data_IF_606311323058
#
_entry.id   IF_606311323058
#
_cell.length_a   1.000
_cell.length_b   1.000
_cell.length_c   1.000
_cell.angle_alpha   90.00
_cell.angle_beta   90.00
_cell.angle_gamma   90.00
#
_symmetry.space_group_name_H-M   'P 1'
#
loop_
_entity.id
_entity.type
_entity.pdbx_description
1 polymer ?
#
# COMPACT_ATOMS: atom_id res chain seq x y z
N UNK A 1 4.92 12.74 21.28
CA UNK A 1 4.43 12.62 19.89
C UNK A 1 4.21 10.96 20.42
N UNK A 2 3.59 10.17 21.37
CA UNK A 2 3.82 8.39 22.09
C UNK A 2 2.36 8.48 21.60
N UNK A 3 1.18 8.62 21.09
CA UNK A 3 -0.04 8.49 21.32
C UNK A 3 -0.44 8.30 20.03
N UNK A 4 0.09 8.24 18.78
CA UNK A 4 -0.04 8.34 17.66
C UNK A 4 -0.29 6.50 17.13
N UNK A 5 0.73 6.24 17.56
CA UNK A 5 0.85 4.48 17.59
C UNK A 5 -0.46 3.58 18.48
N UNK A 6 -0.26 4.12 19.75
CA UNK A 6 -0.79 3.99 20.50
C UNK A 6 -2.14 4.12 20.78
N UNK A 7 -3.00 5.18 19.95
CA UNK A 7 -4.62 5.36 19.38
C UNK A 7 -4.46 4.74 18.41
N UNK A 8 -4.06 3.93 17.38
CA UNK A 8 -4.48 3.35 16.79
C UNK A 8 -4.74 1.40 17.20
N UNK A 9 -3.81 1.73 18.57
CA UNK A 9 -3.84 -0.16 18.97
C UNK A 9 -5.14 0.08 19.89
N UNK A 10 -5.45 1.24 20.63
CA UNK A 10 -6.35 1.48 21.29
C UNK A 10 -8.01 1.55 20.52
N UNK A 11 -8.02 2.29 19.28
CA UNK A 11 -8.83 2.25 18.49
C UNK A 11 -9.40 0.79 17.60
N UNK A 12 -8.75 -0.12 17.69
CA UNK A 12 -9.06 -1.18 16.73
C UNK A 12 -8.81 -2.01 18.18
N UNK A 13 -8.37 -2.29 19.30
CA UNK A 13 -8.44 -3.16 20.04
C UNK A 13 -6.88 -3.89 19.42
N UNK A 14 -5.79 -3.76 19.25
CA UNK A 14 -4.51 -4.40 19.03
C UNK A 14 -3.39 -4.56 19.89
N UNK A 15 -3.31 -5.43 20.34
CA UNK A 15 -2.26 -5.81 21.48
C UNK A 15 -1.26 -6.10 21.58
N UNK A 16 -0.48 -6.31 20.44
CA UNK A 16 0.95 -6.16 20.06
C UNK A 16 1.21 -5.23 20.17
N UNK A 17 3.32 -5.44 19.72
CA UNK A 17 4.23 -3.83 20.28
C UNK A 17 3.28 -2.80 19.90
N UNK A 18 3.43 -1.78 20.38
CA UNK A 18 3.30 -0.30 19.40
C UNK A 18 3.83 0.75 20.01
N UNK A 19 4.78 1.14 19.22
CA UNK A 19 5.88 2.31 19.21
C UNK A 19 5.57 3.29 18.34
N UNK A 20 6.63 4.66 18.91
CA UNK A 20 6.56 5.91 17.90
C UNK A 20 8.26 6.05 17.65
N UNK A 21 8.22 6.06 16.45
CA UNK A 21 10.51 6.06 16.58
C UNK A 21 10.42 7.61 15.75
N UNK A 22 11.14 8.36 16.00
CA UNK A 22 11.73 9.70 15.58
C UNK A 22 13.31 9.44 15.17
N UNK A 23 14.02 8.87 14.02
CA UNK A 23 14.87 8.96 13.51
C UNK A 23 14.92 10.27 12.67
N UNK A 24 14.49 11.44 12.73
CA UNK A 24 14.16 12.31 11.83
C UNK A 24 13.80 11.92 9.72
N UNK A 25 14.12 11.92 9.37
CA UNK A 25 13.73 11.79 7.71
C UNK A 25 13.95 9.88 7.74
N UNK A 26 13.88 9.49 8.63
CA UNK A 26 14.31 7.67 8.31
C UNK A 26 12.81 7.29 8.81
N UNK A 27 12.50 7.87 9.81
CA UNK A 27 11.37 7.78 11.17
C UNK A 27 10.18 6.61 10.29
N UNK A 28 9.71 6.75 9.00
CA UNK A 28 8.59 5.83 8.59
C UNK A 28 9.91 4.27 8.27
N UNK A 29 10.51 4.70 8.05
CA UNK A 29 11.51 3.22 6.81
C UNK A 29 11.93 2.69 8.06
N UNK A 30 12.52 3.33 9.11
CA UNK A 30 12.94 2.64 10.93
C UNK A 30 11.70 1.71 11.37
N UNK A 31 10.72 2.57 11.47
CA UNK A 31 9.13 2.16 12.08
C UNK A 31 9.32 0.72 11.02
N UNK A 32 9.23 0.86 10.00
CA UNK A 32 8.70 -0.20 8.94
C UNK A 32 10.29 -1.46 9.05
N UNK A 33 11.62 -1.20 8.87
CA UNK A 33 12.06 -1.99 9.91
C UNK A 33 11.57 -3.08 11.02
N UNK A 34 11.54 -2.08 11.90
CA UNK A 34 11.11 -2.75 13.64
C UNK A 34 9.40 -3.57 13.35
N UNK A 35 8.58 -3.32 12.20
CA UNK A 35 7.53 -3.83 11.99
C UNK A 35 7.66 -5.29 11.32
N UNK A 36 8.93 -4.86 10.45
CA UNK A 36 9.27 -6.52 9.62
C UNK A 36 10.02 -7.08 10.90
N UNK A 37 10.41 -7.02 11.44
CA UNK A 37 11.31 -7.45 12.47
C UNK A 37 10.64 -8.00 13.73
N UNK A 38 9.92 -7.30 14.11
CA UNK A 38 8.44 -8.07 14.76
C UNK A 38 7.58 -9.13 14.38
N UNK A 39 7.59 -9.22 13.17
CA UNK A 39 7.19 -10.52 12.13
C UNK A 39 7.99 -11.79 12.45
N UNK A 40 8.87 -11.37 12.23
CA UNK A 40 10.00 -12.35 11.84
C UNK A 40 10.47 -13.22 12.77
N UNK A 41 10.68 -12.37 14.19
CA UNK A 41 10.83 -12.87 15.35
C UNK A 41 9.74 -13.14 16.03
N UNK A 42 7.97 -13.62 15.68
CA UNK A 42 7.11 -14.29 15.77
C UNK A 42 6.51 -13.14 17.08
N UNK A 43 6.82 -11.96 17.07
CA UNK A 43 6.12 -11.11 18.37
C UNK A 43 5.16 -10.48 18.09
N UNK A 44 4.81 -10.15 16.57
CA UNK A 44 3.82 -9.89 15.75
C UNK A 44 3.01 -10.63 14.81
N UNK A 45 1.47 -11.28 14.34
CA UNK A 45 1.46 -12.07 13.67
C UNK A 45 1.15 -10.85 12.08
N UNK A 46 1.06 -9.02 12.18
CA UNK A 46 0.33 -8.75 11.67
C UNK A 46 1.29 -7.42 12.13
N UNK A 47 1.74 -6.37 10.90
CA UNK A 47 1.68 -5.08 11.66
C UNK A 47 1.21 -3.94 10.77
N UNK A 48 1.30 -2.58 11.94
CA UNK A 48 1.12 -1.52 11.02
C UNK A 48 2.09 -0.87 11.37
N UNK A 49 2.85 0.17 10.13
CA UNK A 49 3.88 0.53 9.83
C UNK A 49 3.46 2.28 9.21
N UNK A 50 3.54 3.65 9.67
CA UNK A 50 3.55 4.29 8.72
C UNK A 50 4.42 5.49 9.60
N UNK A 51 4.19 6.87 8.47
CA UNK A 51 4.64 8.24 8.80
C UNK A 51 3.74 9.25 8.75
N UNK A 52 3.95 10.47 9.40
CA UNK A 52 3.06 11.43 9.53
C UNK A 52 3.68 12.62 9.52
N UNK A 53 4.21 13.30 8.51
CA UNK A 53 4.08 14.92 9.25
C UNK A 53 3.43 15.57 8.58
N UNK A 54 3.21 16.88 9.65
CA UNK A 54 2.36 18.33 9.38
C UNK A 54 2.71 19.27 10.07
N UNK A 55 2.95 20.71 9.50
CA UNK A 55 3.55 21.27 9.44
C UNK A 55 2.51 22.42 10.12
N UNK A 56 2.00 22.80 11.70
CA UNK A 56 1.26 23.40 11.95
C UNK A 56 1.68 24.91 12.35
N UNK A 57 3.16 25.05 12.23
CA UNK A 57 3.50 25.83 13.03
C UNK A 57 5.01 26.30 12.07
N UNK A 58 5.22 27.55 12.05
CA UNK A 58 6.42 28.43 11.05
C UNK A 58 7.90 27.89 11.68
N UNK A 59 7.93 27.80 12.73
CA UNK A 59 9.35 27.94 13.66
C UNK A 59 10.13 26.27 12.58
N UNK A 60 9.61 25.47 12.92
CA UNK A 60 10.42 24.84 12.12
C UNK A 60 11.07 24.95 10.37
N UNK A 61 10.14 24.88 9.88
CA UNK A 61 10.66 25.77 8.20
C UNK A 61 11.49 26.82 8.67
N UNK A 62 11.63 28.01 9.56
CA UNK A 62 12.39 29.29 10.24
C UNK A 62 13.63 28.64 10.08
N UNK A 63 14.04 27.08 11.50
CA UNK A 63 14.80 26.76 11.60
C UNK A 63 15.84 25.73 10.30
N UNK A 64 15.28 25.42 9.77
CA UNK A 64 15.36 24.65 7.97
C UNK A 64 16.12 25.46 7.30
N UNK A 65 15.45 26.77 7.66
CA UNK A 65 15.99 27.51 6.47
C UNK A 65 17.48 28.04 6.82
N UNK A 66 17.68 28.42 8.24
CA UNK A 66 18.81 29.04 8.89
C UNK A 66 19.64 27.87 8.66
N UNK A 67 19.35 26.90 8.80
CA UNK A 67 20.28 25.81 8.76
C UNK A 67 20.85 25.30 7.69
N UNK A 68 20.15 26.19 6.29
CA UNK A 68 20.56 25.83 4.39
C UNK A 68 19.84 24.98 3.94
N UNK A 69 18.82 24.01 4.64
CA UNK A 69 18.44 22.60 4.26
C UNK A 69 16.98 22.82 2.92
N UNK A 70 17.14 24.26 2.80
CA UNK A 70 15.76 24.34 1.93
C UNK A 70 15.69 24.80 0.72
N UNK A 71 15.46 24.59 -0.09
CA UNK A 71 15.72 24.97 -1.71
C UNK A 71 14.92 26.44 -2.05
N UNK A 72 15.59 27.32 -2.27
CA UNK A 72 15.15 28.91 -3.10
C UNK A 72 14.05 28.69 -3.90
N UNK A 73 14.32 27.23 -4.84
CA UNK A 73 13.08 27.26 -5.35
C UNK A 73 11.42 26.51 -5.03
N UNK A 74 11.44 26.27 -4.05
CA UNK A 74 10.77 25.45 -3.26
C UNK A 74 10.37 23.87 -3.77
N UNK A 75 11.41 22.94 -4.46
CA UNK A 75 11.37 22.11 -5.49
C UNK A 75 12.48 21.28 -4.65
N UNK A 76 12.17 19.86 -4.69
CA UNK A 76 13.88 19.03 -4.82
C UNK A 76 13.98 18.36 -6.33
N UNK A 77 14.94 19.16 -6.75
CA UNK A 77 15.84 18.78 -7.85
C UNK A 77 17.01 17.54 -7.67
N UNK A 78 16.18 16.53 -7.41
CA UNK A 78 17.14 15.54 -7.18
C UNK A 78 18.17 14.87 -8.35
N UNK A 79 19.34 14.96 -7.96
CA UNK A 79 20.41 14.39 -9.11
C UNK A 79 20.89 15.60 -10.23
N UNK A 80 20.13 16.89 -10.12
CA UNK A 80 20.33 17.52 -10.74
C UNK A 80 21.69 18.50 -10.73
N UNK A 81 21.94 19.40 -11.44
CA UNK A 81 23.40 20.71 -11.11
C UNK A 81 22.51 21.79 -10.58
N UNK A 82 21.06 22.19 -10.31
CA UNK A 82 20.70 23.28 -9.78
C UNK A 82 20.45 22.77 -8.59
N UNK A 83 20.45 21.17 -8.16
CA UNK A 83 20.02 20.92 -6.77
C UNK A 83 20.84 22.24 -5.83
N UNK A 84 19.93 22.59 -4.67
CA UNK A 84 20.12 23.24 -4.11
C UNK A 84 19.32 23.38 -2.20
N UNK A 85 19.01 22.22 -2.13
CA UNK A 85 17.98 21.96 -0.75
C UNK A 85 17.13 20.63 -1.14
N UNK A 86 16.23 21.10 -0.13
CA UNK A 86 14.82 20.26 -0.06
C UNK A 86 13.87 21.35 -0.37
N UNK A 87 12.44 20.69 -0.48
CA UNK A 87 10.98 21.79 -0.56
C UNK A 87 10.52 20.90 0.54
N UNK A 88 10.33 21.29 1.69
CA UNK A 88 9.05 20.40 2.87
C UNK A 88 7.39 20.43 1.79
N UNK A 89 7.55 18.93 2.38
CA UNK A 89 5.65 18.46 1.72
C UNK A 89 5.08 17.93 3.33
N UNK A 90 3.72 17.87 3.18
CA UNK A 90 3.11 17.26 4.49
C UNK A 90 2.38 15.84 3.72
N UNK A 91 2.30 15.07 4.81
CA UNK A 91 1.63 13.56 4.00
C UNK A 91 1.62 12.60 5.47
N UNK A 92 0.88 11.47 5.37
CA UNK A 92 0.44 10.68 6.24
C UNK A 92 0.43 9.45 5.45
N UNK A 93 1.16 8.23 5.43
CA UNK A 93 1.06 7.15 4.51
C UNK A 93 1.06 5.93 5.91
N UNK A 94 0.54 4.59 5.85
CA UNK A 94 0.14 3.65 6.13
C UNK A 94 0.42 1.99 5.13
N UNK A 95 1.76 1.37 5.63
CA UNK A 95 1.62 0.03 5.62
C UNK A 95 0.76 -0.83 6.14
N UNK A 96 0.34 -1.61 5.97
CA UNK A 96 0.05 -3.52 6.56
C UNK A 96 1.18 -4.41 6.03
N UNK A 97 1.83 -4.67 6.69
CA UNK A 97 2.45 -5.80 6.62
C UNK A 97 2.41 -8.10 7.39
N UNK A 98 2.34 -8.60 6.47
CA UNK A 98 2.22 -9.80 7.27
C UNK A 98 3.03 -11.02 6.52
N UNK A 99 2.94 -11.86 7.27
CA UNK A 99 3.96 -13.01 6.98
C UNK A 99 2.99 -13.24 4.99
N UNK A 100 4.34 -13.66 4.14
CA UNK A 100 3.78 -14.00 3.01
C UNK A 100 2.36 -15.28 3.08
N UNK A 101 2.80 -16.52 3.64
CA UNK A 101 1.89 -17.46 3.48
C UNK A 101 1.10 -16.92 4.21
N UNK A 102 0.72 -16.71 5.02
CA UNK A 102 -0.29 -16.11 5.65
C UNK A 102 -1.51 -14.72 4.98
N UNK A 103 -0.58 -14.29 4.33
CA UNK A 103 -1.45 -13.39 3.30
C UNK A 103 -2.23 -14.31 2.55
N UNK A 104 -1.05 -15.15 1.95
CA UNK A 104 -1.73 -16.01 0.21
C UNK A 104 -2.61 -16.69 1.21
N UNK A 105 -3.05 -17.46 2.57
CA UNK A 105 -4.38 -18.03 2.91
C UNK A 105 -5.14 -17.54 3.31
N UNK A 106 -5.38 -15.94 3.65
CA UNK A 106 -6.36 -15.41 3.81
C UNK A 106 -6.55 -14.37 2.40
N UNK A 107 -6.20 -14.73 1.52
CA UNK A 107 -6.40 -14.20 -0.23
C UNK A 107 -6.58 -12.73 -0.07
N UNK A 108 -5.43 -12.70 1.11
CA UNK A 108 -4.85 -10.90 0.82
C UNK A 108 -4.37 -10.53 -0.45
N UNK A 109 -4.74 -9.63 -1.17
CA UNK A 109 -4.37 -8.79 -2.14
C UNK A 109 -3.14 -8.17 -1.67
N UNK A 110 -1.84 -8.63 -2.01
CA UNK A 110 -0.22 -8.28 -2.22
C UNK A 110 -0.25 -7.34 -3.26
N UNK A 111 0.71 -6.41 -2.54
CA UNK A 111 1.14 -5.01 -3.63
C UNK A 111 3.11 -5.47 -3.85
N UNK A 112 3.66 -5.66 -2.90
CA UNK A 112 5.18 -6.59 -2.91
C UNK A 112 4.96 -7.30 -1.83
N UNK A 113 6.54 -7.60 -1.91
CA UNK A 113 7.21 -8.51 -0.79
C UNK A 113 8.09 -8.44 -0.38
N UNK A 114 8.45 -7.91 1.43
CA UNK A 114 9.95 -7.15 1.94
C UNK A 114 10.93 -8.55 1.48
N UNK A 115 11.68 -8.13 1.59
CA UNK A 115 12.90 -9.41 0.89
C UNK A 115 14.08 -8.90 2.64
N UNK A 116 14.44 -8.12 2.44
CA UNK A 116 15.22 -7.53 3.74
C UNK A 116 15.16 -6.06 3.73
N UNK A 117 15.17 -5.94 5.22
CA UNK A 117 15.61 -4.32 6.02
C UNK A 117 16.83 -4.62 6.93
N UNK A 118 17.14 -3.21 7.07
CA UNK A 118 18.21 -2.41 7.60
C UNK A 118 17.98 -1.24 8.45
N UNK A 119 18.71 -0.95 9.52
CA UNK A 119 19.09 0.01 9.67
C UNK A 119 20.59 0.66 10.31
N UNK A 120 21.30 1.04 10.39
CA UNK A 120 22.27 1.79 11.04
C UNK A 120 22.34 3.16 11.13
N UNK A 121 23.43 3.69 11.40
CA UNK A 121 24.03 4.67 11.95
C UNK A 121 25.44 5.68 10.99
N UNK A 122 25.50 6.62 10.41
CA UNK A 122 26.76 7.39 10.51
C UNK A 122 27.89 7.59 10.96
N UNK A 123 27.59 7.78 12.18
CA UNK A 123 29.28 7.62 13.57
C UNK A 123 28.87 9.06 13.65
N UNK A 124 30.43 9.12 13.77
CA UNK A 124 31.34 10.09 13.68
C UNK A 124 31.52 10.84 12.87
N UNK A 125 30.97 11.94 11.68
CA UNK A 125 31.44 12.51 10.86
C UNK A 125 31.87 14.14 10.93
N UNK A 126 32.01 14.68 10.11
CA UNK A 126 32.64 16.37 10.20
C UNK A 126 31.53 17.39 10.35
N UNK A 127 30.16 16.94 10.89
CA UNK A 127 29.58 17.59 11.14
C UNK A 127 27.94 16.41 11.55
N UNK A 128 26.93 16.82 12.72
CA UNK A 128 25.95 15.70 13.35
C UNK A 128 24.84 15.49 11.70
N UNK A 129 25.40 16.65 10.98
CA UNK A 129 24.57 16.84 9.59
C UNK A 129 24.88 15.91 8.45
N UNK A 130 26.34 15.46 8.53
CA UNK A 130 27.18 15.36 7.31
C UNK A 130 26.97 13.83 6.88
N UNK A 131 26.50 13.35 5.57
CA UNK A 131 26.00 12.03 5.85
C UNK A 131 27.26 11.12 5.22
N UNK A 132 27.03 10.04 5.96
CA UNK A 132 28.06 8.92 5.16
C UNK A 132 28.62 8.27 4.43
N UNK A 133 29.09 8.03 3.34
CA UNK A 133 29.03 6.81 2.37
C UNK A 133 29.60 5.45 2.31
N UNK A 134 30.15 5.36 3.29
CA UNK A 134 30.58 4.27 3.72
C UNK A 134 29.47 3.68 4.80
N UNK A 135 28.84 4.46 5.57
CA UNK A 135 27.55 3.90 6.45
C UNK A 135 26.42 3.29 5.55
N UNK A 136 26.30 4.10 4.39
CA UNK A 136 25.13 3.85 3.09
C UNK A 136 25.52 2.41 2.79
N UNK A 137 26.93 2.48 1.90
CA UNK A 137 27.57 1.50 1.54
C UNK A 137 27.06 0.11 2.09
N UNK A 138 27.99 -0.12 3.48
CA UNK A 138 27.83 -0.95 4.66
C UNK A 138 26.19 -1.35 4.90
N UNK A 139 25.54 -0.28 5.26
CA UNK A 139 23.72 -0.57 5.07
C UNK A 139 23.14 -1.46 3.66
N UNK A 140 23.72 -0.79 2.57
CA UNK A 140 22.84 -1.84 1.23
C UNK A 140 23.33 -3.14 1.41
N UNK A 141 24.81 -3.13 1.11
CA UNK A 141 25.13 -4.46 0.92
C UNK A 141 24.70 -5.50 2.30
N UNK A 142 24.81 -5.22 3.45
CA UNK A 142 24.17 -5.62 4.76
C UNK A 142 22.60 -6.38 4.05
N UNK A 143 21.89 -5.49 3.85
CA UNK A 143 20.30 -6.01 3.38
C UNK A 143 20.57 -6.92 2.08
N UNK A 144 21.35 -7.11 1.00
CA UNK A 144 21.30 -7.81 0.25
C UNK A 144 22.10 -8.46 0.60
N UNK A 145 22.27 -8.91 1.42
CA UNK A 145 23.40 -10.21 2.01
C UNK A 145 21.99 -10.77 2.76
N UNK A 146 21.60 -10.07 3.73
CA UNK A 146 20.10 -10.56 4.06
C UNK A 146 19.28 -11.19 3.41
N UNK A 147 19.12 -10.44 2.64
CA UNK A 147 17.86 -10.90 1.50
C UNK A 147 18.87 -12.06 0.50
N UNK A 148 19.84 -12.48 0.91
CA UNK A 148 20.32 -13.33 -0.33
C UNK A 148 20.26 -12.99 -2.11
N UNK A 149 20.29 -11.95 -2.26
CA UNK A 149 20.23 -11.57 -3.40
C UNK A 149 21.74 -10.89 -4.26
N UNK A 150 21.30 -10.65 -5.12
CA UNK A 150 23.12 -10.01 -6.05
C UNK A 150 22.47 -8.55 -6.25
N UNK A 151 23.57 -7.84 -6.00
CA UNK A 151 23.37 -5.81 -6.38
C UNK A 151 22.81 -5.95 -8.12
N UNK A 152 23.29 -6.49 -8.67
CA UNK A 152 22.95 -6.82 -10.18
C UNK A 152 21.45 -7.30 -10.71
N UNK A 153 20.44 -7.99 -9.22
CA UNK A 153 19.10 -7.93 -8.93
C UNK A 153 18.54 -6.98 -9.03
N UNK A 154 19.09 -5.68 -8.51
CA UNK A 154 17.85 -4.81 -8.18
C UNK A 154 17.99 -4.21 -9.73
N UNK A 155 16.82 -3.70 -10.23
CA UNK A 155 16.15 -2.82 -11.42
C UNK A 155 15.95 -1.29 -11.53
N UNK A 156 15.59 -1.61 -9.90
CA UNK A 156 15.17 0.38 -8.83
C UNK A 156 15.49 0.72 -7.90
N UNK A 157 15.74 1.84 -8.05
CA UNK A 157 16.77 2.22 -6.49
C UNK A 157 15.39 3.75 -6.35
N UNK A 158 14.85 3.25 -5.27
CA UNK A 158 13.99 5.03 -4.65
C UNK A 158 15.08 5.63 -3.77
N UNK A 159 15.94 6.85 -4.20
CA UNK A 159 16.94 7.21 -3.43
C UNK A 159 15.94 8.28 -2.19
N UNK A 160 16.91 7.93 -1.36
CA UNK A 160 16.48 9.48 -0.22
C UNK A 160 16.69 10.90 -1.34
N UNK A 161 17.38 11.05 -2.02
CA UNK A 161 17.65 12.32 -3.20
C UNK A 161 16.90 13.34 -2.58
N UNK A 162 17.12 14.01 -2.13
CA UNK A 162 16.71 15.65 -1.16
C UNK A 162 16.84 16.03 -1.87
N UNK A 163 17.87 16.64 -3.23
CA UNK A 163 17.83 17.87 -4.08
C UNK A 163 19.21 18.68 -3.39
N UNK A 164 20.02 18.02 -2.68
CA UNK A 164 21.19 18.31 -1.81
C UNK A 164 22.56 18.34 -2.82
N UNK A 165 23.07 19.42 -2.58
CA UNK A 165 24.42 19.69 -3.26
C UNK A 165 25.22 18.75 -2.98
N UNK A 166 25.55 18.33 -1.62
CA UNK A 166 26.37 17.51 -1.18
C UNK A 166 25.88 16.37 -1.19
N UNK A 167 24.90 15.80 -0.35
CA UNK A 167 24.04 14.86 -0.50
C UNK A 167 23.79 14.15 -1.54
N UNK A 168 23.58 14.34 -2.49
CA UNK A 168 22.99 13.54 -3.63
C UNK A 168 24.50 12.96 -4.53
N UNK A 169 25.30 13.41 -4.59
CA UNK A 169 26.50 13.20 -4.76
C UNK A 169 27.42 11.32 -3.89
N UNK A 170 26.80 12.06 -2.90
CA UNK A 170 27.01 11.17 -1.79
C UNK A 170 26.66 9.58 -1.35
N UNK A 171 25.24 9.73 -2.53
CA UNK A 171 24.22 8.77 -2.45
C UNK A 171 24.48 8.05 -3.81
N UNK A 172 24.34 8.78 -4.70
CA UNK A 172 24.69 8.32 -5.87
C UNK A 172 25.74 7.30 -5.83
N UNK A 173 27.30 7.79 -5.62
CA UNK A 173 28.57 7.03 -5.15
C UNK A 173 27.94 5.80 -4.75
N UNK A 174 27.47 5.93 -3.12
CA UNK A 174 27.56 4.88 -2.06
C UNK A 174 26.21 3.97 -3.07
N UNK A 175 25.73 4.36 -4.06
CA UNK A 175 24.35 3.02 -4.46
C UNK A 175 25.58 2.36 -5.52
N UNK A 176 26.34 3.37 -6.39
CA UNK A 176 26.98 2.72 -7.78
C UNK A 176 28.15 1.51 -7.25
N UNK A 177 28.63 2.00 -6.04
CA UNK A 177 29.99 1.42 -5.42
C UNK A 177 29.25 -0.44 -5.08
N UNK A 178 27.92 -0.55 -4.83
CA UNK A 178 27.34 -1.62 -4.70
C UNK A 178 26.73 -2.20 -5.83
N UNK A 179 25.80 -1.27 -6.59
CA UNK A 179 25.26 -2.06 -7.34
C UNK A 179 25.49 -2.11 -8.83
N UNK A 180 26.68 -1.79 -9.04
CA UNK A 180 27.99 -2.25 -10.11
C UNK A 180 28.38 -3.17 -9.98
N UNK A 181 28.27 -4.01 -8.88
CA UNK A 181 29.00 -5.32 -8.38
C UNK A 181 28.14 -6.69 -9.28
N UNK A 182 28.87 -7.06 -10.14
CA UNK A 182 27.86 -8.71 -10.97
C UNK A 182 27.32 -8.06 -12.46
N UNK A 183 27.06 -6.58 -12.48
CA UNK A 183 26.60 -6.03 -13.58
C UNK A 183 27.30 -5.58 -14.90
N UNK A 184 26.94 -5.61 -16.10
CA UNK A 184 27.60 -5.33 -16.94
C UNK A 184 26.96 -3.71 -17.76
N UNK A 185 28.39 -3.15 -18.10
CA UNK A 185 27.88 -1.90 -18.93
C UNK A 185 26.92 -1.22 -19.50
N UNK A 186 25.96 -2.15 -20.06
CA UNK A 186 24.88 -1.63 -20.85
C UNK A 186 23.89 -1.79 -19.62
N UNK A 187 24.09 -2.78 -18.83
CA UNK A 187 23.05 -3.09 -17.82
C UNK A 187 23.16 -1.91 -16.58
N UNK A 188 21.73 -1.22 -16.86
CA UNK A 188 21.77 0.21 -15.50
C UNK A 188 20.76 -0.06 -15.08
N UNK A 189 20.81 0.17 -14.18
CA UNK A 189 19.55 0.38 -12.77
C UNK A 189 19.21 1.61 -13.10
N UNK A 190 17.68 1.55 -13.01
CA UNK A 190 16.74 3.00 -12.44
C UNK A 190 17.34 3.56 -10.91
N UNK A 191 17.60 5.13 -10.87
CA UNK A 191 17.60 5.78 -10.22
C UNK A 191 16.24 7.15 -9.75
N UNK A 192 15.04 6.87 -8.68
CA UNK A 192 14.49 8.12 -8.48
C UNK A 192 14.39 8.54 -7.16
N UNK A 193 13.78 9.34 -7.02
CA UNK A 193 12.86 10.13 -5.85
C UNK A 193 11.40 10.71 -5.59
N UNK A 194 10.50 9.99 -4.86
CA UNK A 194 9.55 10.71 -4.40
C UNK A 194 8.82 11.83 -4.24
N UNK A 195 9.93 12.40 -3.81
CA UNK A 195 10.18 13.81 -3.38
C UNK A 195 10.61 14.94 -4.31
N UNK A 196 10.72 14.29 -5.70
CA UNK A 196 10.36 15.37 -7.04
C UNK A 196 8.70 15.54 -7.37
N UNK A 197 8.33 14.75 -6.80
CA UNK A 197 7.00 15.07 -7.36
C UNK A 197 5.91 15.81 -5.76
N UNK A 198 6.38 15.30 -4.67
CA UNK A 198 5.12 16.03 -3.21
C UNK A 198 5.79 16.57 -2.39
N UNK A 199 7.14 16.86 -2.53
CA UNK A 199 8.57 17.52 -1.58
C UNK A 199 9.07 16.18 -0.62
N UNK A 200 10.05 16.63 0.09
CA UNK A 200 10.48 15.88 1.68
C UNK A 200 9.47 15.69 2.71
N UNK A 201 8.80 14.71 2.67
CA UNK A 201 7.70 14.71 4.10
C UNK A 201 8.39 14.31 5.08
N UNK A 202 9.58 14.32 5.28
CA UNK A 202 10.02 14.40 6.76
C UNK A 202 9.92 13.21 7.53
N UNK A 203 9.42 12.73 8.44
CA UNK A 203 8.93 11.46 8.80
C UNK A 203 8.05 10.79 8.10
N UNK A 204 7.27 11.00 7.70
CA UNK A 204 6.71 9.97 6.51
C UNK A 204 7.51 10.18 5.00
N UNK A 205 8.96 10.64 4.90
CA UNK A 205 9.52 10.11 3.46
C UNK A 205 9.49 8.78 3.11
N UNK A 206 10.00 7.98 4.24
CA UNK A 206 9.96 6.62 4.14
C UNK A 206 9.08 5.83 3.71
N UNK A 207 7.75 6.28 4.04
CA UNK A 207 6.54 5.37 4.10
C UNK A 207 5.77 5.34 2.43
N UNK A 208 6.48 6.78 2.01
CA UNK A 208 5.85 7.37 0.75
C UNK A 208 6.89 6.74 -0.56
N UNK A 209 8.31 6.26 0.01
CA UNK A 209 9.03 5.67 -0.83
C UNK A 209 8.82 4.28 -0.99
N UNK A 210 8.14 3.46 -0.05
CA UNK A 210 7.77 2.19 -0.13
C UNK A 210 6.32 2.56 -0.34
N UNK A 211 5.39 3.38 -0.47
CA UNK A 211 4.56 3.13 -1.20
C UNK A 211 4.38 3.36 -2.99
N UNK A 212 5.57 4.40 -2.87
CA UNK A 212 5.78 4.14 -4.15
C UNK A 212 6.45 3.40 -5.09
N UNK A 213 7.12 2.43 -4.09
CA UNK A 213 7.85 0.92 -4.99
C UNK A 213 7.19 -0.08 -5.06
N UNK A 214 6.37 0.02 -3.98
CA UNK A 214 5.54 -1.30 -3.62
C UNK A 214 4.55 -1.09 -5.24
N UNK A 215 4.38 0.11 -5.69
CA UNK A 215 3.38 0.43 -6.68
C UNK A 215 3.96 0.24 -8.23
N UNK A 216 5.35 0.06 -8.06
CA UNK A 216 6.07 0.32 -9.02
C UNK A 216 6.23 -1.38 -9.54
N UNK A 217 6.87 -2.00 -8.60
CA UNK A 217 6.77 -3.34 -8.36
C UNK A 217 5.88 -3.86 -9.45
N UNK A 218 4.53 -3.35 -8.39
CA UNK A 218 2.76 -4.22 -8.69
C UNK A 218 2.78 -4.09 -10.17
N UNK A 219 2.82 -2.42 -10.73
CA UNK A 219 2.67 -1.81 -12.19
C UNK A 219 3.55 -2.23 -12.95
N UNK A 220 4.66 -3.06 -12.70
CA UNK A 220 6.01 -3.03 -13.35
C UNK A 220 6.19 -1.97 -14.58
N UNK A 221 6.17 -0.52 -13.58
CA UNK A 221 6.47 1.09 -14.87
C UNK A 221 7.28 1.45 -13.27
N UNK A 222 8.07 1.85 -13.82
CA UNK A 222 8.91 3.23 -13.58
C UNK A 222 8.23 4.72 -13.66
N UNK A 223 8.45 5.42 -12.98
CA UNK A 223 7.01 7.10 -13.16
C UNK A 223 8.64 7.82 -13.68
N UNK A 224 8.18 8.79 -14.14
CA UNK A 224 8.83 9.70 -14.52
C UNK A 224 9.07 10.62 -13.61
N UNK A 225 10.87 10.90 -14.03
CA UNK A 225 11.78 11.99 -12.42
C UNK A 225 11.64 13.20 -13.16
N UNK A 226 10.96 13.95 -12.19
CA UNK A 226 10.92 14.95 -11.89
C UNK A 226 12.24 15.91 -11.68
N UNK A 227 12.32 17.59 -12.32
CA UNK A 227 13.03 18.30 -12.42
C UNK A 227 14.65 17.84 -13.03
N UNK A 228 14.94 17.27 -12.78
CA UNK A 228 16.00 16.58 -13.69
C UNK A 228 16.68 17.28 -15.60
N UNK A 229 17.15 18.09 -15.35
CA UNK A 229 17.44 18.79 -16.69
C UNK A 229 18.88 18.00 -17.20
N UNK A 230 20.01 18.58 -16.27
CA UNK A 230 21.08 18.43 -16.44
C UNK A 230 21.84 17.41 -14.77
N UNK A 231 22.53 16.93 -15.46
CA UNK A 231 23.50 15.47 -14.14
C UNK A 231 24.01 16.81 -13.21
N UNK A 232 23.71 16.53 -12.00
CA UNK A 232 24.82 17.66 -11.16
C UNK A 232 26.25 17.16 -11.91
N UNK A 233 27.38 18.14 -12.07
CA UNK A 233 28.89 17.54 -12.42
C UNK A 233 29.49 16.51 -11.45
N UNK A 234 29.14 16.29 -10.44
CA UNK A 234 29.68 15.55 -9.22
C UNK A 234 29.45 13.99 -9.48
N UNK A 235 27.84 13.92 -10.49
CA UNK A 235 27.40 12.62 -10.49
C UNK A 235 27.49 11.97 -12.02
N UNK A 236 28.46 11.28 -12.38
CA UNK A 236 28.99 11.25 -13.86
C UNK A 236 27.83 9.67 -14.31
N UNK A 237 26.77 10.19 -14.32
CA UNK A 237 25.65 8.79 -14.85
C UNK A 237 26.45 8.61 -15.98
N UNK A 238 27.41 8.85 -17.48
CA UNK A 238 27.59 7.88 -18.26
C UNK A 238 28.38 6.89 -17.99
N UNK A 239 29.37 7.36 -17.07
CA UNK A 239 30.19 5.74 -16.09
C UNK A 239 29.42 4.83 -15.14
N UNK A 240 28.43 5.23 -14.54
CA UNK A 240 27.83 4.71 -13.20
C UNK A 240 26.64 4.12 -14.37
N UNK A 241 26.42 2.99 -13.01
CA UNK A 241 25.62 1.87 -13.64
C UNK A 241 24.22 2.17 -13.41
N UNK A 242 24.16 3.29 -13.26
CA UNK A 242 22.23 4.33 -12.78
C UNK A 242 22.31 4.90 -13.78
N UNK A 243 20.93 5.33 -14.12
CA UNK A 243 20.44 5.82 -14.96
C UNK A 243 18.67 6.49 -14.39
N UNK A 244 18.81 7.75 -14.65
CA UNK A 244 17.42 8.70 -14.36
C UNK A 244 16.32 8.48 -15.59
N UNK A 245 14.58 7.92 -15.01
CA UNK A 245 14.05 7.93 -16.26
C UNK A 245 12.97 9.34 -16.42
N UNK A 246 13.17 9.64 -17.60
CA UNK A 246 12.62 10.99 -17.59
C UNK A 246 11.06 11.07 -18.52
N UNK A 247 10.74 9.25 -18.76
CA UNK A 247 9.16 9.25 -19.18
C UNK A 247 8.89 8.06 -18.71
N UNK A 248 7.86 7.76 -18.75
CA UNK A 248 7.57 6.53 -17.80
C UNK A 248 8.34 5.00 -18.69
N UNK A 249 8.94 4.56 -17.95
CA UNK A 249 9.51 3.33 -18.69
C UNK A 249 9.11 1.58 -18.42
N UNK A 250 8.49 0.89 -18.71
CA UNK A 250 7.70 -0.60 -18.37
C UNK A 250 9.20 -1.64 -18.34
N UNK A 251 8.81 -2.38 -17.38
CA UNK A 251 9.98 -3.57 -17.23
C UNK A 251 8.48 -5.20 -18.07
N UNK A 252 9.79 -5.60 -18.51
CA UNK A 252 9.64 -6.75 -19.31
C UNK A 252 8.84 -8.05 -18.05
N UNK A 253 7.88 -8.29 -18.56
CA UNK A 253 7.06 -9.50 -17.92
C UNK A 253 8.45 -10.65 -17.53
N UNK A 254 9.11 -11.39 -18.80
CA UNK A 254 9.96 -11.92 -17.85
C UNK A 254 10.80 -11.10 -16.86
N UNK A 255 11.06 -10.05 -16.87
CA UNK A 255 12.11 -9.72 -15.65
C UNK A 255 12.03 -10.28 -14.06
N UNK A 256 12.75 -10.33 -13.38
CA UNK A 256 12.75 -10.46 -11.87
C UNK A 256 12.54 -9.11 -11.49
N UNK A 257 11.97 -8.51 -11.16
CA UNK A 257 11.49 -7.00 -10.42
C UNK A 257 11.92 -7.06 -8.71
N UNK A 258 12.99 -6.65 -8.81
CA UNK A 258 13.64 -6.10 -7.04
C UNK A 258 13.66 -4.79 -7.15
N UNK A 259 13.07 -3.75 -6.44
CA UNK A 259 13.14 -2.86 -5.49
C UNK A 259 13.88 -2.02 -4.45
N UNK A 260 14.90 -1.43 -4.23
CA UNK A 260 15.54 -0.97 -3.17
C UNK A 260 14.93 0.73 -2.56
N UNK A 261 15.05 0.91 -1.43
CA UNK A 261 14.47 2.01 -0.72
C UNK A 261 15.40 2.64 0.30
N UNK A 262 16.03 3.89 -0.23
CA UNK A 262 16.64 4.21 0.74
C UNK A 262 16.06 5.60 1.76
N UNK A 263 16.03 5.25 3.11
CA UNK A 263 15.64 6.62 3.90
C UNK A 263 16.89 7.03 5.02
N UNK A 264 17.43 8.27 4.63
CA UNK A 264 18.54 8.60 5.84
C UNK A 264 18.26 9.69 6.67
N UNK A 265 18.51 9.69 7.84
CA UNK A 265 17.78 11.01 8.84
C UNK A 265 19.21 11.84 8.88
N UNK A 266 18.63 13.02 8.81
CA UNK A 266 19.82 14.36 8.91
C UNK A 266 20.55 13.93 10.89
N UNK A 267 20.37 13.16 11.48
CA UNK A 267 21.07 12.98 12.49
C UNK A 267 21.78 11.62 12.58
N UNK A 268 21.89 10.88 11.03
CA UNK A 268 22.82 9.70 10.72
C UNK A 268 21.98 8.42 10.79
N UNK A 269 20.84 8.06 11.36
CA UNK A 269 20.67 7.04 11.40
C UNK A 269 19.17 7.03 9.97
N UNK A 270 20.35 5.83 9.08
CA UNK A 270 20.10 4.99 8.04
C UNK A 270 18.91 4.19 8.14
N UNK A 271 18.17 4.22 6.64
CA UNK A 271 17.12 2.93 6.61
C UNK A 271 17.52 2.82 5.38
N UNK A 272 17.24 0.96 4.72
CA UNK A 272 17.32 0.48 3.73
C UNK A 272 16.38 -0.48 3.37
N UNK A 273 15.24 -0.83 2.57
CA UNK A 273 14.44 -1.92 2.47
C UNK A 273 14.64 -2.37 1.01
N UNK A 274 14.33 -3.72 1.23
CA UNK A 274 14.36 -4.35 -0.29
C UNK A 274 12.80 -4.79 -0.47
N UNK A 275 11.96 -4.06 -1.76
CA UNK A 275 11.05 -4.81 -1.97
C UNK A 275 10.58 -5.86 -3.42
N UNK A 276 10.52 -7.27 -3.52
CA UNK A 276 10.08 -7.83 -4.83
C UNK A 276 8.69 -7.85 -4.80
N UNK A 277 8.78 -8.37 -6.08
CA UNK A 277 7.00 -8.04 -6.91
C UNK A 277 6.49 -9.73 -6.53
N UNK A 278 4.77 -9.24 -6.42
CA UNK A 278 4.73 -10.37 -5.33
C UNK A 278 5.07 -11.92 -6.68
N UNK A 279 4.50 -12.76 -6.14
CA UNK A 279 4.36 -14.10 -6.36
C UNK A 279 3.47 -14.23 -7.84
N UNK A 280 3.72 -14.13 -9.42
CA UNK A 280 2.94 -14.23 -10.13
C UNK A 280 1.62 -15.28 -10.46
N UNK A 281 2.18 -16.14 -10.04
CA UNK A 281 1.03 -17.86 -9.97
C UNK A 281 -0.46 -17.02 -8.69
N UNK A 282 0.23 -16.42 -7.41
CA UNK A 282 -0.97 -15.86 -6.77
C UNK A 282 -1.68 -14.44 -7.39
N UNK A 283 -0.88 -13.81 -7.72
CA UNK A 283 -1.31 -12.62 -8.42
C UNK A 283 -2.83 -12.85 -10.06
N UNK A 284 -1.69 -14.25 -10.69
CA UNK A 284 -3.17 -14.29 -11.57
C UNK A 284 -4.24 -14.85 -10.83
N UNK A 285 -4.13 -15.55 -9.69
CA UNK A 285 -6.10 -16.13 -9.35
C UNK A 285 -7.06 -14.48 -9.36
N UNK A 286 -6.18 -12.99 -9.09
CA UNK A 286 -7.40 -12.49 -9.13
C UNK A 286 -7.13 -11.67 -10.48
N UNK A 287 -6.49 -12.34 -11.84
CA UNK A 287 -6.69 -11.95 -12.39
C UNK A 287 -7.35 -12.60 -13.58
N UNK A 288 -8.11 -14.09 -13.57
CA UNK A 288 -9.04 -14.72 -13.88
C UNK A 288 -10.58 -13.85 -14.20
N UNK A 289 -10.68 -13.47 -13.73
CA UNK A 289 -12.29 -13.36 -13.46
C UNK A 289 -12.34 -11.66 -14.66
N UNK A 290 -12.42 -12.25 -15.98
CA UNK A 290 -12.98 -11.48 -17.19
C UNK A 290 -13.92 -12.49 -17.75
N UNK A 291 -14.60 -13.32 -17.22
CA UNK A 291 -16.11 -14.15 -17.62
C UNK A 291 -16.87 -13.35 -17.07
N UNK A 292 -18.17 -13.00 -18.32
CA UNK A 292 -19.16 -12.33 -18.36
C UNK A 292 -20.30 -13.20 -17.15
N UNK A 293 -20.41 -12.14 -15.87
CA UNK A 293 -21.04 -12.76 -14.61
C UNK A 293 -22.68 -13.09 -15.29
N UNK A 294 -23.37 -13.76 -15.39
CA UNK A 294 -24.95 -13.85 -15.66
C UNK A 294 -25.16 -13.03 -14.57
N UNK A 295 -26.94 -12.84 -15.38
CA UNK A 295 -27.37 -11.58 -14.42
C UNK A 295 -28.62 -12.49 -12.81
N UNK A 296 -27.71 -12.41 -11.96
CA UNK A 296 -28.26 -13.41 -10.76
C UNK A 296 -28.57 -12.98 -9.41
N UNK A 297 -29.22 -12.23 -8.76
CA UNK A 297 -29.51 -11.91 -7.83
C UNK A 297 -28.86 -11.96 -6.62
N UNK A 298 -28.08 -10.88 -6.01
CA UNK A 298 -26.92 -10.79 -5.06
C UNK A 298 -27.51 -10.16 -4.23
N UNK A 299 -27.16 -9.93 -2.89
CA UNK A 299 -27.36 -9.27 -1.48
C UNK A 299 -25.90 -8.48 -1.29
N UNK A 300 -26.27 -7.40 -1.30
CA UNK A 300 -24.69 -6.42 -1.40
C UNK A 300 -25.07 -5.87 0.32
N UNK A 301 -24.57 -6.16 1.23
CA UNK A 301 -24.87 -5.87 2.88
C UNK A 301 -23.85 -4.69 2.71
N UNK A 302 -24.04 -2.92 3.32
CA UNK A 302 -23.30 -1.88 3.50
C UNK A 302 -23.85 -1.29 4.90
N UNK A 303 -22.66 -0.84 5.38
CA UNK A 303 -23.01 -0.45 6.82
C UNK A 303 -22.20 0.88 7.31
N UNK A 304 -22.58 1.51 8.40
CA UNK A 304 -21.77 2.65 8.34
C UNK A 304 -21.77 3.02 9.79
N UNK A 305 -21.09 4.22 10.50
CA UNK A 305 -21.33 4.71 12.12
C UNK A 305 -22.56 5.29 12.21
N UNK A 306 -23.33 6.02 10.68
CA UNK A 306 -24.02 7.19 10.61
C UNK A 306 -24.80 7.11 9.44
N UNK A 307 -26.03 7.38 8.96
CA UNK A 307 -27.11 7.67 8.22
C UNK A 307 -26.03 8.51 7.20
N UNK A 308 -26.03 9.61 7.50
CA UNK A 308 -25.11 10.54 6.45
C UNK A 308 -23.96 9.80 5.54
N UNK A 309 -22.94 8.87 6.56
CA UNK A 309 -21.87 8.32 6.02
C UNK A 309 -22.24 6.94 5.17
N UNK A 310 -23.32 6.64 5.66
CA UNK A 310 -23.72 4.78 4.68
C UNK A 310 -24.62 5.91 3.74
N UNK A 311 -24.93 6.55 3.18
CA UNK A 311 -25.36 8.06 2.00
C UNK A 311 -24.15 7.85 1.45
N UNK A 312 -23.02 8.59 1.67
CA UNK A 312 -21.77 9.12 1.76
C UNK A 312 -21.21 7.62 0.88
N UNK A 313 -21.51 6.77 1.93
CA UNK A 313 -20.70 5.22 1.02
C UNK A 313 -21.06 5.04 -0.38
N UNK A 314 -22.64 4.90 -0.18
CA UNK A 314 -23.52 4.37 -1.24
C UNK A 314 -22.61 5.17 -2.41
N UNK A 315 -22.91 6.79 -2.37
CA UNK A 315 -22.65 7.45 -3.62
C UNK A 315 -21.27 7.10 -4.48
N UNK A 316 -20.03 7.06 -3.28
CA UNK A 316 -18.88 6.47 -3.56
C UNK A 316 -18.82 5.21 -4.20
N UNK A 317 -19.62 4.07 -3.91
CA UNK A 317 -19.83 2.97 -4.70
C UNK A 317 -20.51 2.56 -6.06
N UNK A 318 -21.25 3.90 -6.17
CA UNK A 318 -22.08 3.89 -7.33
C UNK A 318 -21.11 4.63 -7.91
N UNK A 319 -20.48 5.60 -8.15
CA UNK A 319 -19.29 6.20 -8.82
C UNK A 319 -18.35 5.25 -9.34
N UNK A 320 -17.72 4.03 -8.13
CA UNK A 320 -16.84 3.18 -8.43
C UNK A 320 -17.42 2.08 -9.72
N UNK A 321 -18.26 1.81 -9.66
CA UNK A 321 -19.20 0.80 -9.94
C UNK A 321 -19.23 1.34 -11.38
N UNK A 322 -19.28 2.70 -11.94
CA UNK A 322 -19.46 3.00 -12.75
C UNK A 322 -17.98 3.07 -13.88
N UNK A 323 -17.17 3.20 -12.91
CA UNK A 323 -15.88 3.18 -13.52
C UNK A 323 -14.83 2.43 -13.59
N UNK A 324 -15.48 1.08 -13.13
CA UNK A 324 -14.76 -0.37 -13.19
C UNK A 324 -15.54 -1.13 -13.68
N UNK A 325 -14.67 -2.48 -14.26
CA UNK A 325 -15.94 -3.70 -14.66
C UNK A 325 -15.39 -4.85 -13.70
N UNK A 326 -15.39 -4.56 -12.11
CA UNK A 326 -15.02 -5.29 -11.26
C UNK A 326 -16.42 -6.29 -10.71
N UNK A 327 -16.02 -7.60 -10.90
CA UNK A 327 -17.23 -8.31 -10.72
C UNK A 327 -18.25 -8.63 -9.65
N UNK A 328 -19.43 -8.32 -9.73
CA UNK A 328 -20.42 -7.83 -9.05
C UNK A 328 -20.10 -9.35 -7.67
N UNK A 329 -19.63 -10.47 -8.33
CA UNK A 329 -19.43 -11.59 -7.09
C UNK A 329 -18.23 -10.76 -6.24
N UNK A 330 -17.67 -10.17 -6.56
CA UNK A 330 -16.21 -10.26 -5.89
C UNK A 330 -16.69 -9.12 -5.24
N UNK A 331 -17.50 -7.95 -5.55
CA UNK A 331 -17.67 -6.88 -4.88
C UNK A 331 -18.80 -7.42 -3.65
N UNK A 332 -19.82 -7.83 -4.20
CA UNK A 332 -20.22 -8.47 -2.72
C UNK A 332 -20.05 -9.50 -1.82
N UNK A 333 -18.56 -10.27 -2.20
CA UNK A 333 -18.39 -10.75 -1.21
C UNK A 333 -16.97 -9.88 -0.45
N UNK A 334 -16.61 -9.00 -1.08
CA UNK A 334 -15.86 -7.93 -0.11
C UNK A 334 -16.48 -7.30 0.46
N UNK A 335 -17.90 -6.66 0.29
CA UNK A 335 -18.62 -6.36 1.64
C UNK A 335 -19.04 -6.79 2.34
N UNK A 336 -19.47 -8.40 2.16
CA UNK A 336 -19.85 -9.41 3.30
C UNK A 336 -18.70 -9.77 4.20
N UNK A 337 -17.90 -10.13 3.51
CA UNK A 337 -16.69 -10.70 4.38
C UNK A 337 -15.64 -9.93 4.45
N UNK A 338 -15.39 -9.06 3.71
CA UNK A 338 -13.77 -8.00 4.23
C UNK A 338 -14.26 -6.13 4.55
N UNK A 339 -15.46 -6.34 4.74
CA UNK A 339 -15.68 -4.77 5.76
C UNK A 339 -16.35 -5.23 6.93
N UNK A 340 -16.06 -4.33 8.38
CA UNK A 340 -16.84 -4.43 9.30
C UNK A 340 -18.29 -4.06 9.23
N UNK A 341 -19.19 -4.37 10.23
CA UNK A 341 -20.48 -4.46 9.62
C UNK A 341 -20.93 -4.01 11.14
N UNK A 342 -21.09 -2.21 10.51
CA UNK A 342 -21.81 -1.58 11.67
C UNK A 342 -22.46 -1.62 12.51
N UNK A 343 -23.81 -0.49 12.88
CA UNK A 343 -25.41 -0.69 13.49
C UNK A 343 -25.82 -0.10 12.28
N UNK A 344 -25.76 0.83 11.67
CA UNK A 344 -26.35 1.21 10.36
C UNK A 344 -26.35 0.78 9.06
N UNK A 345 -27.17 -0.54 9.00
CA UNK A 345 -27.07 -1.48 7.38
C UNK A 345 -27.69 -0.91 6.48
N UNK A 346 -27.60 -1.02 5.78
CA UNK A 346 -28.15 -1.22 3.83
C UNK A 346 -27.93 -2.44 3.63
N UNK A 347 -29.27 -2.89 3.12
CA UNK A 347 -29.28 -4.26 1.65
C UNK A 347 -29.69 -3.89 0.72
N UNK A 348 -29.05 -4.55 -0.14
CA UNK A 348 -29.48 -3.84 -1.42
C UNK A 348 -29.43 -4.95 -2.07
N UNK A 349 -30.57 -5.43 -2.95
CA UNK A 349 -30.57 -6.82 -3.57
C UNK A 349 -30.63 -6.43 -5.41
N UNK A 350 -29.70 -7.16 -5.48
CA UNK A 350 -29.67 -6.73 -7.18
C UNK A 350 -28.78 -7.55 -8.44
N UNK A 351 -29.78 -7.63 -9.38
CA UNK A 351 -29.24 -8.97 -10.31
C UNK A 351 -28.01 -8.56 -11.59
N UNK A 352 -27.99 -6.96 -11.73
CA UNK A 352 -26.95 -6.96 -12.47
C UNK A 352 -26.58 -5.15 -11.94
N UNK A 353 -25.37 -4.52 -12.89
CA UNK A 353 -24.94 -3.64 -12.05
C UNK A 353 -25.90 -2.17 -12.41
N UNK A 354 -26.56 -2.35 -13.82
CA UNK A 354 -27.31 -1.28 -13.70
C UNK A 354 -28.26 -0.77 -12.54
N UNK A 355 -28.88 -1.84 -12.33
CA UNK A 355 -29.80 -2.07 -11.03
C UNK A 355 -28.81 -1.90 -10.23
N UNK A 356 -28.01 -2.01 -9.78
CA UNK A 356 -27.32 -2.27 -8.41
C UNK A 356 -26.67 -0.33 -8.47
N UNK A 357 -26.66 0.09 -9.29
CA UNK A 357 -26.23 1.75 -9.29
C UNK A 357 -27.44 2.44 -8.66
N UNK A 358 -28.25 2.34 -9.78
CA UNK A 358 -29.38 2.86 -9.45
C UNK A 358 -30.16 2.97 -8.15
N UNK A 359 -29.87 1.38 -7.48
CA UNK A 359 -30.41 1.58 -5.77
C UNK A 359 -29.64 2.42 -5.28
N UNK A 360 -28.22 2.51 -5.17
CA UNK A 360 -27.26 3.14 -4.44
C UNK A 360 -27.33 4.59 -5.15
N UNK A 361 -27.73 5.23 -5.53
CA UNK A 361 -28.17 6.22 -5.99
C UNK A 361 -29.38 6.57 -5.33
N UNK A 362 -30.68 5.88 -5.96
CA UNK A 362 -31.78 5.99 -5.06
C UNK A 362 -31.04 6.09 -3.31
N UNK A 363 -30.50 5.07 -3.02
CA UNK A 363 -30.47 5.01 -1.50
C UNK A 363 -30.27 6.80 -0.83
N UNK A 364 -29.06 7.23 -1.85
CA UNK A 364 -28.27 8.10 -1.58
C UNK A 364 -28.44 9.49 -1.78
N UNK A 365 -30.16 9.40 -2.14
CA UNK A 365 -31.05 10.80 -2.59
C UNK A 365 -31.93 10.55 -2.08
N UNK A 366 -31.88 9.57 -1.00
CA UNK A 366 -33.03 9.60 0.47
C UNK A 366 -34.36 8.52 -0.09
N UNK A 367 -34.52 7.86 -1.24
CA UNK A 367 -35.20 7.46 -2.05
C UNK A 367 -35.15 5.71 -1.56
N UNK A 368 -36.25 4.86 -1.02
CA UNK A 368 -36.58 3.56 -0.89
C UNK A 368 -36.84 3.33 -2.14
N UNK A 369 -36.20 2.03 -2.96
CA UNK A 369 -36.86 0.89 -3.93
C UNK A 369 -37.43 -0.02 -3.28
N UNK A 370 -37.99 -0.84 -4.32
CA UNK A 370 -37.99 -2.38 -4.10
C UNK A 370 -36.72 -3.27 -3.93
N UNK A 371 -36.49 -4.03 -2.76
CA UNK A 371 -35.36 -4.94 -2.82
C UNK A 371 -34.24 -4.22 -1.94
N UNK A 372 -34.67 -2.90 -1.37
CA UNK A 372 -33.50 -2.03 -0.63
C UNK A 372 -34.16 -1.97 0.40
N UNK A 373 -32.87 -2.18 1.29
CA UNK A 373 -33.49 -2.71 3.30
C UNK A 373 -32.43 -1.42 3.75
N UNK A 374 -33.75 -0.75 4.50
CA UNK A 374 -32.33 -0.08 6.22
C UNK A 374 -33.00 -0.06 7.33
N UNK A 375 -31.87 -0.62 8.21
CA UNK A 375 -32.25 -0.81 10.05
C UNK A 375 -31.11 -0.40 10.09
N UNK A 376 -31.52 0.60 11.36
CA UNK A 376 -30.53 0.46 12.42
C UNK A 376 -30.39 -1.11 13.28
N UNK A 377 -29.09 -1.72 13.73
CA UNK A 377 -29.51 -2.96 14.48
C UNK A 377 -29.38 -2.71 15.50
N UNK A 378 -30.19 -3.46 16.30
CA UNK A 378 -30.58 -3.59 18.10
C UNK A 378 -29.74 -4.96 18.46
N UNK A 379 -29.33 -5.38 19.37
CA UNK A 379 -28.23 -6.05 19.62
C UNK A 379 -29.08 -7.65 20.21
N UNK A 380 -30.63 -7.33 20.54
CA UNK A 380 -30.96 -8.62 20.57
C UNK A 380 -32.26 -9.36 19.68
N UNK A 381 -32.09 -9.10 18.69
CA UNK A 381 -33.06 -10.26 17.79
C UNK A 381 -33.19 -11.68 17.97
N UNK A 382 -33.80 -12.64 19.07
CA UNK A 382 -34.29 -13.78 18.86
C UNK A 382 -34.79 -14.40 17.67
N UNK A 383 -34.31 -14.94 16.84
CA UNK A 383 -34.71 -16.27 15.80
C UNK A 383 -35.68 -17.44 16.06
N UNK A 384 -36.38 -17.13 15.32
CA UNK A 384 -37.49 -18.36 15.33
C UNK A 384 -37.90 -18.80 13.89
N UNK A 385 -37.75 -19.95 13.56
CA UNK A 385 -37.81 -20.83 12.69
C UNK A 385 -39.83 -20.75 13.04
N UNK A 386 -40.98 -20.76 12.09
CA UNK A 386 -41.96 -21.35 11.83
C UNK A 386 -41.90 -22.34 10.64
N UNK A 387 -42.05 -23.63 10.89
CA UNK A 387 -42.47 -24.70 9.91
C UNK A 387 -43.95 -24.26 9.64
N UNK A 388 -44.38 -24.76 8.31
CA UNK A 388 -45.47 -24.57 8.04
C UNK A 388 -46.47 -25.65 7.61
N UNK A 389 -47.46 -26.34 8.54
CA UNK A 389 -48.51 -27.23 7.78
C UNK A 389 -49.07 -27.83 6.48
N UNK A 390 -50.10 -28.41 6.42
CA UNK A 390 -50.19 -28.38 5.24
C UNK A 390 -51.03 -27.15 4.74
N UNK A 391 -51.03 -26.84 3.34
CA UNK A 391 -51.72 -25.81 2.90
C UNK A 391 -50.87 -24.72 1.77
N UNK A 392 -49.88 -24.26 2.28
CA UNK A 392 -48.68 -23.56 1.44
C UNK A 392 -48.16 -23.97 -0.16
N UNK A 393 -48.19 -25.02 -0.09
CA UNK A 393 -47.56 -25.89 -1.31
C UNK A 393 -48.20 -25.65 -2.62
N UNK A 394 -47.24 -25.35 -3.37
CA UNK A 394 -47.66 -25.19 -5.02
C UNK A 394 -46.88 -26.24 -5.55
N UNK A 395 -47.07 -26.23 -7.19
CA UNK A 395 -46.47 -26.77 -8.09
C UNK A 395 -45.40 -26.47 -8.18
N UNK A 396 -44.19 -27.18 -8.33
CA UNK A 396 -43.01 -27.25 -8.40
C UNK A 396 -42.08 -26.53 -7.31
N UNK A 397 -42.77 -25.66 -6.30
CA UNK A 397 -41.68 -25.58 -5.36
C UNK A 397 -40.51 -25.95 -5.05
N UNK A 398 -39.93 -24.60 -4.68
CA UNK A 398 -37.75 -24.92 -4.51
C UNK A 398 -37.23 -25.80 -5.95
N UNK A 399 -38.03 -25.62 -6.87
CA UNK A 399 -37.28 -26.22 -8.30
C UNK A 399 -36.04 -25.10 -8.43
N UNK A 400 -36.11 -24.02 -8.16
CA UNK A 400 -35.50 -22.64 -8.71
C UNK A 400 -34.17 -23.30 -7.44
N UNK A 401 -34.36 -23.40 -6.31
CA UNK A 401 -33.20 -23.60 -5.07
C UNK A 401 -32.89 -25.29 -5.93
N UNK A 402 -33.45 -26.05 -5.92
CA UNK A 402 -32.80 -27.26 -6.12
C UNK A 402 -31.82 -26.84 -7.65
N UNK A 403 -31.89 -26.50 -8.61
CA UNK A 403 -31.36 -26.49 -9.47
C UNK A 403 -30.09 -25.29 -9.10
N UNK A 404 -30.31 -24.47 -8.29
CA UNK A 404 -29.38 -23.43 -8.07
C UNK A 404 -28.11 -23.22 -7.23
N UNK A 405 -28.78 -24.12 -5.86
CA UNK A 405 -28.03 -23.94 -4.76
C UNK A 405 -28.13 -25.14 -3.66
N UNK A 406 -26.35 -25.58 -4.24
CA UNK A 406 -25.80 -26.72 -3.85
C UNK A 406 -26.19 -27.29 -2.40
N UNK A 407 -26.47 -26.68 -1.52
CA UNK A 407 -26.97 -26.82 -0.02
C UNK A 407 -28.65 -27.30 0.10
N UNK A 408 -29.17 -26.63 -0.61
CA UNK A 408 -30.55 -27.23 -0.67
C UNK A 408 -30.62 -28.49 -1.55
N UNK A 409 -30.18 -28.54 -2.59
CA UNK A 409 -29.83 -29.81 -3.42
C UNK A 409 -29.49 -31.24 -2.82
N UNK A 410 -28.89 -30.70 -2.08
CA UNK A 410 -27.74 -32.44 -1.41
C UNK A 410 -28.73 -32.47 -0.05
N UNK A 411 -29.92 -31.44 0.61
CA UNK A 411 -30.29 -31.85 1.36
C UNK A 411 -31.70 -32.39 0.88
N UNK A 412 -32.37 -31.84 0.00
CA UNK A 412 -33.68 -32.55 -0.84
C UNK A 412 -33.07 -33.97 -0.77
N UNK A 413 -31.45 -34.55 -1.86
CA UNK A 413 -31.42 -35.25 -2.12
C UNK A 413 -31.29 -36.28 -1.20
N UNK A 414 -30.58 -36.06 0.68
CA UNK A 414 -30.73 -36.90 1.09
C UNK A 414 -31.98 -37.10 1.95
N UNK A 415 -32.85 -36.39 1.80
CA UNK A 415 -34.55 -36.84 1.88
C UNK A 415 -35.15 -37.84 0.96
N UNK A 416 -34.75 -38.15 -0.08
CA UNK A 416 -35.13 -38.79 -1.08
C UNK A 416 -34.51 -40.12 -1.15
N UNK A 417 -33.12 -40.00 -0.59
CA UNK A 417 -32.46 -41.34 0.01
C UNK A 417 -33.21 -41.92 0.97
N UNK A 418 -33.62 -41.60 2.16
CA UNK A 418 -34.60 -41.82 3.03
C UNK A 418 -35.87 -42.86 2.83
N UNK A 419 -36.42 -41.81 2.50
CA UNK A 419 -38.17 -42.50 2.02
C UNK A 419 -38.68 -42.61 0.66
#
# INVERSE_FOLDING_TARGET
>A
MVMLSNRISYSFDLRGPSLTIDTACSSALVAAHYACMSIWTGESDMAIAGGVNVMLRPEYPIAMSKGQFLSKHARCKAFDEDAGGYVRGEGVGVVVFKPLSKAIADGDYIYACVRATGSNQDGATNGITVPNPDAQEALIREVYTKAGINPSDIRYVEAHGTGTKAGDPVEITALNNVLSDGRKKDDKVFVGSVKTNIGHLEAAAGIAGIIKSALLVNKRLVPPHLHFKKANPNINFETLSLKVALKPEPFAESEKLLASINSFGYGGTNGHMVLEEPPKAYLATFNQSKSTEADQLRVYPISAKSDNALKGICKRYAEFLKKTDTLLSDFAYTLAYRRTHHLNRLTIVAANRNELIEKLEAYANGELQVGVSFNQVQENNKLVYVFTGMGPQWWAMGRELYTSQPVFKNTIDKCDEIF
#
